data_IF_379561719144
#
_entry.id   IF_379561719144
#
_cell.length_a   1.000
_cell.length_b   1.000
_cell.length_c   1.000
_cell.angle_alpha   90.00
_cell.angle_beta   90.00
_cell.angle_gamma   90.00
#
_symmetry.space_group_name_H-M   'P 1'
#
loop_
_entity.id
_entity.type
_entity.pdbx_description
1 polymer ?
#
# COMPACT_ATOMS: atom_id res chain seq x y z
N UNK A 1 7.23 21.27 4.07
CA UNK A 1 8.46 22.30 2.76
C UNK A 1 9.62 21.07 2.32
N UNK A 2 10.02 21.77 0.92
CA UNK A 2 11.41 21.30 0.65
C UNK A 2 12.58 21.56 0.11
N UNK A 3 13.65 21.26 0.53
CA UNK A 3 15.00 21.26 0.65
C UNK A 3 16.33 20.84 -0.03
N UNK A 4 16.88 21.74 -1.01
CA UNK A 4 18.09 21.47 -1.33
C UNK A 4 19.17 21.56 -0.61
N UNK A 5 19.07 22.30 0.30
CA UNK A 5 20.18 22.86 1.19
C UNK A 5 20.13 21.98 2.53
N UNK A 6 21.03 21.42 3.10
CA UNK A 6 20.78 20.52 4.54
C UNK A 6 20.95 21.37 5.66
N UNK A 7 21.16 22.86 5.24
CA UNK A 7 21.36 23.53 6.71
C UNK A 7 20.10 24.62 7.07
N UNK A 8 19.75 24.45 6.05
CA UNK A 8 17.96 24.80 6.01
C UNK A 8 17.23 24.13 6.18
N UNK A 9 17.11 22.62 6.06
CA UNK A 9 16.22 21.42 6.31
C UNK A 9 16.26 21.49 7.45
N UNK A 10 17.88 20.85 8.28
CA UNK A 10 18.12 21.49 9.49
C UNK A 10 17.34 22.40 10.50
N UNK A 11 17.45 23.50 9.75
CA UNK A 11 17.12 25.12 11.05
C UNK A 11 15.30 24.93 10.66
N UNK A 12 14.84 24.13 9.30
CA UNK A 12 13.48 23.79 9.68
C UNK A 12 12.99 22.88 10.61
N UNK A 13 13.65 21.82 11.06
CA UNK A 13 13.68 21.00 11.95
C UNK A 13 13.82 21.07 13.33
N UNK A 14 14.54 21.94 13.36
CA UNK A 14 15.03 22.71 14.80
C UNK A 14 13.97 23.63 15.29
N UNK A 15 13.05 24.04 13.93
CA UNK A 15 11.83 25.15 14.38
C UNK A 15 10.28 24.54 14.22
N UNK A 16 10.39 22.80 14.60
CA UNK A 16 9.34 22.35 14.73
C UNK A 16 9.14 21.04 15.57
N UNK A 17 8.08 20.70 16.28
CA UNK A 17 7.96 19.36 17.03
C UNK A 17 7.98 18.50 16.62
N UNK A 18 8.94 17.53 17.27
CA UNK A 18 8.84 16.03 16.66
C UNK A 18 7.68 15.55 17.28
N UNK A 19 7.12 14.02 16.18
CA UNK A 19 7.28 13.54 15.26
C UNK A 19 7.59 14.84 14.38
N UNK A 20 8.58 13.92 13.16
CA UNK A 20 8.67 14.67 11.69
C UNK A 20 8.91 13.37 10.92
N UNK A 21 8.20 13.98 9.46
CA UNK A 21 8.38 13.03 8.12
C UNK A 21 9.50 13.33 7.47
N UNK A 22 10.45 12.81 6.76
CA UNK A 22 11.31 13.60 5.44
C UNK A 22 11.44 12.27 5.00
N UNK A 23 11.28 12.57 3.71
CA UNK A 23 11.07 12.22 2.10
C UNK A 23 12.28 12.47 1.32
N UNK A 24 12.58 11.52 0.60
CA UNK A 24 13.46 11.81 -0.88
C UNK A 24 12.56 12.45 -1.67
N UNK A 25 12.60 13.69 -2.31
CA UNK A 25 12.11 14.09 -3.50
C UNK A 25 11.90 13.52 -4.88
N UNK A 26 12.59 12.66 -5.15
CA UNK A 26 13.08 11.34 -6.12
C UNK A 26 12.21 10.18 -5.78
N UNK A 27 12.28 9.30 -7.08
CA UNK A 27 11.66 7.71 -6.93
C UNK A 27 12.76 6.97 -5.85
N UNK A 28 12.46 6.86 -4.87
CA UNK A 28 13.22 5.56 -4.15
C UNK A 28 12.73 4.41 -3.50
N UNK A 29 11.64 3.89 -3.89
CA UNK A 29 11.38 2.49 -4.01
C UNK A 29 10.87 2.26 -2.27
N UNK A 30 10.03 3.18 -1.82
CA UNK A 30 9.95 2.60 -0.42
C UNK A 30 11.15 2.99 0.62
N UNK A 31 12.24 3.45 0.18
CA UNK A 31 13.56 3.77 0.87
C UNK A 31 13.81 5.21 1.23
N UNK A 32 12.98 5.83 0.27
CA UNK A 32 13.95 7.47 0.56
C UNK A 32 12.65 8.32 1.60
N UNK A 33 11.72 7.45 2.65
CA UNK A 33 11.15 8.40 3.44
C UNK A 33 10.72 7.61 4.95
N UNK A 34 10.94 8.35 6.33
CA UNK A 34 10.64 7.61 7.20
C UNK A 34 10.25 8.83 7.89
N UNK A 35 9.26 8.54 9.35
CA UNK A 35 8.75 9.40 10.54
C UNK A 35 10.23 9.26 12.00
N UNK A 36 11.04 9.98 11.69
CA UNK A 36 11.63 10.43 12.80
C UNK A 36 11.18 10.78 13.79
N UNK A 37 11.21 9.96 15.09
CA UNK A 37 10.46 10.40 16.49
C UNK A 37 11.33 11.25 17.17
N UNK A 38 12.33 11.67 16.91
CA UNK A 38 12.88 12.74 17.53
C UNK A 38 13.62 13.29 16.91
N UNK A 39 13.95 14.44 16.73
CA UNK A 39 14.23 15.72 16.10
C UNK A 39 16.16 15.18 15.90
N UNK A 40 16.98 14.53 16.89
CA UNK A 40 17.93 13.92 16.02
C UNK A 40 18.24 12.76 15.52
N UNK A 41 17.30 11.84 15.41
CA UNK A 41 16.76 10.97 13.92
C UNK A 41 16.50 12.10 12.65
N UNK A 42 15.18 12.75 12.81
CA UNK A 42 15.35 13.74 11.32
C UNK A 42 16.65 14.71 11.37
N UNK A 43 17.69 14.69 12.03
CA UNK A 43 18.51 15.48 11.22
C UNK A 43 19.52 14.24 10.59
N UNK A 44 19.42 13.56 11.21
CA UNK A 44 20.40 12.22 10.76
C UNK A 44 19.87 11.49 9.29
N UNK A 45 18.10 11.79 9.44
CA UNK A 45 17.49 11.27 7.90
C UNK A 45 18.22 12.74 6.97
N UNK A 46 17.99 13.60 7.22
CA UNK A 46 18.76 14.93 6.43
C UNK A 46 19.69 14.46 5.92
N UNK A 47 21.01 14.39 6.95
CA UNK A 47 22.36 14.08 6.82
C UNK A 47 22.39 13.23 5.51
N UNK A 48 21.55 11.99 5.84
CA UNK A 48 21.74 10.44 4.83
C UNK A 48 21.09 10.64 3.76
N UNK A 49 20.10 11.76 3.53
CA UNK A 49 19.23 11.78 1.93
C UNK A 49 20.27 12.94 1.51
N UNK A 50 20.84 14.54 1.84
CA UNK A 50 20.96 15.17 1.27
C UNK A 50 23.05 15.15 0.94
N UNK A 51 23.56 14.55 2.24
CA UNK A 51 24.70 14.74 2.41
C UNK A 51 25.32 13.30 1.79
N UNK A 52 25.01 12.25 2.20
CA UNK A 52 25.90 10.96 1.98
C UNK A 52 25.51 10.59 0.56
N UNK A 53 24.80 11.25 -0.38
CA UNK A 53 24.22 11.15 -1.18
C UNK A 53 24.08 9.58 -2.02
N UNK A 54 23.20 8.69 -1.06
CA UNK A 54 23.08 7.09 -0.92
C UNK A 54 22.37 7.04 -1.86
N UNK A 55 21.36 8.32 -1.90
CA UNK A 55 19.71 8.16 -2.93
C UNK A 55 19.97 8.54 -4.25
N UNK A 56 21.54 9.16 -4.67
CA UNK A 56 21.96 9.75 -6.13
C UNK A 56 21.01 10.90 -6.30
N UNK A 57 20.63 10.68 -7.43
CA UNK A 57 19.76 12.24 -7.40
C UNK A 57 18.57 12.63 -7.10
N UNK A 58 17.90 11.17 -6.37
CA UNK A 58 16.68 11.24 -5.72
C UNK A 58 16.90 11.60 -4.58
N UNK A 59 18.08 12.08 -3.70
CA UNK A 59 18.28 11.99 -2.74
C UNK A 59 18.86 13.94 -3.10
N UNK A 60 18.74 14.73 -3.73
CA UNK A 60 19.20 15.56 -3.71
C UNK A 60 18.13 17.01 -3.57
N UNK A 61 16.79 16.31 -3.54
CA UNK A 61 16.25 16.91 -2.09
C UNK A 61 15.37 16.21 -1.36
N UNK A 62 15.07 16.88 -0.09
CA UNK A 62 14.27 16.44 0.66
C UNK A 62 12.97 17.35 1.06
N UNK A 63 12.01 16.38 1.09
CA UNK A 63 10.14 17.07 1.63
C UNK A 63 10.41 16.92 3.16
N UNK A 64 10.20 18.05 4.31
CA UNK A 64 9.78 17.71 5.40
C UNK A 64 8.32 18.07 5.56
N UNK A 65 7.77 16.85 6.24
CA UNK A 65 6.05 17.21 6.51
C UNK A 65 5.97 17.00 8.11
N UNK A 66 4.81 17.19 8.10
CA UNK A 66 4.05 17.13 9.36
C UNK A 66 4.02 15.45 9.88
N UNK A 67 4.07 14.97 10.77
CA UNK A 67 4.06 13.20 11.13
C UNK A 67 1.81 13.48 11.66
N UNK A 68 2.05 12.74 10.81
CA UNK A 68 -0.12 12.49 10.43
C UNK A 68 0.22 10.82 11.78
N UNK A 69 -0.94 11.69 12.98
CA UNK A 69 -1.06 10.29 13.80
C UNK A 69 -2.67 9.34 12.95
N UNK A 70 -2.67 8.59 12.59
CA UNK A 70 -4.07 8.06 12.33
C UNK A 70 -4.04 6.33 11.96
N UNK A 71 -5.13 5.71 10.92
CA UNK A 71 -5.11 4.77 10.44
C UNK A 71 -4.82 4.79 8.91
N UNK A 72 -4.16 4.12 8.28
CA UNK A 72 -3.71 4.27 7.02
C UNK A 72 -4.86 3.37 6.29
N UNK A 73 -5.07 4.43 5.02
CA UNK A 73 -6.15 3.41 4.07
C UNK A 73 -5.47 3.69 2.70
N UNK A 74 -5.92 2.66 1.80
CA UNK A 74 -5.49 3.01 0.37
C UNK A 74 -6.68 3.13 -0.09
N UNK A 75 -6.90 4.02 -0.94
CA UNK A 75 -8.05 4.62 -1.88
C UNK A 75 -7.97 4.61 -3.16
N UNK A 76 -8.39 3.77 -3.90
CA UNK A 76 -8.05 3.82 -5.47
C UNK A 76 -9.08 3.92 -6.25
N UNK A 77 -8.85 4.47 -7.45
CA UNK A 77 -10.11 4.20 -8.23
C UNK A 77 -9.46 4.84 -9.65
N UNK A 78 -10.27 4.27 -10.75
CA UNK A 78 -9.60 4.44 -11.94
C UNK A 78 -10.46 6.08 -12.51
N UNK A 79 -9.72 6.82 -13.34
CA UNK A 79 -9.83 7.49 -14.07
C UNK A 79 -10.39 7.88 -15.63
N UNK A 80 -11.37 8.86 -16.24
CA UNK A 80 -11.38 8.64 -17.69
C UNK A 80 -10.55 9.77 -18.10
N UNK A 81 -10.18 10.32 -16.99
CA UNK A 81 -9.76 12.60 -17.51
C UNK A 81 -11.18 13.08 -16.99
N UNK A 82 -12.31 12.69 -16.64
CA UNK A 82 -13.47 13.20 -16.44
C UNK A 82 -14.10 13.00 -15.24
N UNK A 83 -14.68 11.41 -15.50
CA UNK A 83 -15.62 10.49 -14.47
C UNK A 83 -14.36 9.79 -13.89
N UNK A 84 -15.00 9.17 -12.45
CA UNK A 84 -14.11 8.76 -11.50
C UNK A 84 -14.91 7.79 -11.29
N UNK A 85 -14.05 6.34 -11.54
CA UNK A 85 -15.03 4.59 -10.82
C UNK A 85 -14.12 4.45 -9.67
N UNK A 86 -14.50 4.64 -7.90
CA UNK A 86 -14.35 4.02 -7.05
C UNK A 86 -13.69 2.73 -7.21
N UNK A 87 -12.63 2.23 -6.86
CA UNK A 87 -12.01 0.58 -6.34
C UNK A 87 -12.78 0.15 -5.00
N UNK A 88 -12.66 -1.17 -4.92
CA UNK A 88 -12.56 -1.29 -3.64
C UNK A 88 -11.66 -1.07 -2.24
N UNK A 89 -11.93 -0.70 -1.20
CA UNK A 89 -10.88 0.03 0.10
C UNK A 89 -10.24 -0.86 -0.02
N UNK A 90 -8.98 -0.33 0.75
CA UNK A 90 -7.42 -1.28 1.65
C UNK A 90 -7.03 -0.79 2.36
N UNK A 91 -6.22 -1.54 3.00
CA UNK A 91 -5.24 -1.36 4.24
C UNK A 91 -4.12 -2.44 3.96
N UNK A 92 -3.21 -1.59 3.75
CA UNK A 92 -1.77 -2.18 3.80
C UNK A 92 -0.68 -2.19 5.03
N UNK A 93 0.24 -2.77 5.03
CA UNK A 93 0.77 -3.09 6.57
C UNK A 93 2.41 -3.07 6.00
N UNK A 94 2.76 -2.44 6.01
CA UNK A 94 4.28 -1.31 5.46
C UNK A 94 5.46 -1.87 6.22
N UNK A 95 5.37 -2.41 7.36
CA UNK A 95 6.15 -2.81 8.33
C UNK A 95 6.45 -4.40 8.70
N UNK A 96 7.97 -4.84 8.34
CA UNK A 96 8.72 -5.88 7.70
C UNK A 96 8.39 -6.97 8.65
N UNK A 97 7.62 -6.54 10.21
CA UNK A 97 7.70 -7.48 11.61
C UNK A 97 5.72 -7.38 12.17
N UNK A 98 6.11 -8.40 12.42
CA UNK A 98 4.94 -8.48 13.27
C UNK A 98 4.75 -7.38 14.15
N UNK A 99 3.41 -6.88 14.58
CA UNK A 99 3.63 -5.66 15.93
C UNK A 99 4.09 -4.17 14.72
N UNK A 100 4.03 -4.12 13.66
CA UNK A 100 4.01 -3.15 12.98
C UNK A 100 5.60 -2.26 13.06
N UNK A 101 6.43 -3.47 13.89
CA UNK A 101 7.69 -3.12 13.91
C UNK A 101 8.83 -3.68 12.52
N UNK A 102 10.16 -2.54 12.97
CA UNK A 102 11.32 -3.23 11.39
C UNK A 102 10.86 -1.74 10.33
N UNK A 103 11.98 -2.45 9.45
CA UNK A 103 12.27 -1.54 8.37
C UNK A 103 10.74 -1.26 7.99
N UNK A 104 10.28 -0.14 6.92
CA UNK A 104 9.25 0.23 5.90
C UNK A 104 9.56 -0.90 4.56
N UNK A 105 8.61 -1.13 3.69
CA UNK A 105 8.43 -2.13 2.86
C UNK A 105 7.78 -1.67 1.89
N UNK A 106 7.39 -2.29 0.57
CA UNK A 106 6.86 -2.09 -0.35
C UNK A 106 5.12 -2.26 -0.09
N UNK A 107 5.10 -3.45 1.43
CA UNK A 107 3.95 -3.89 1.98
C UNK A 107 4.29 -5.17 2.02
N UNK A 108 3.89 -5.78 3.50
CA UNK A 108 4.06 -7.51 3.57
C UNK A 108 2.24 -7.68 3.90
N UNK A 109 1.56 -7.76 3.39
CA UNK A 109 -0.04 -7.62 3.25
C UNK A 109 -1.17 -6.73 3.12
N UNK A 110 -2.47 -7.04 2.93
CA UNK A 110 -3.46 -5.86 2.91
C UNK A 110 -4.95 -6.69 2.56
N UNK A 111 -5.37 -5.80 2.94
CA UNK A 111 -6.88 -6.55 3.06
C UNK A 111 -8.40 -5.70 2.71
N UNK A 112 -8.81 -6.22 2.28
CA UNK A 112 -10.25 -5.42 1.78
C UNK A 112 -11.31 -6.05 1.97
N UNK A 113 -12.41 -5.05 2.18
CA UNK A 113 -12.43 -3.32 2.11
C UNK A 113 -11.54 -2.92 3.36
N UNK A 114 -11.25 -1.85 3.28
CA UNK A 114 -11.16 -1.33 4.67
C UNK A 114 -12.15 -0.87 5.80
N UNK A 115 -11.86 -1.57 6.87
CA UNK A 115 -13.02 -0.90 7.93
C UNK A 115 -13.48 0.18 8.54
N UNK A 116 -11.86 1.15 8.47
CA UNK A 116 -11.64 2.75 8.59
C UNK A 116 -12.47 3.60 7.73
N UNK A 117 -12.46 3.47 6.24
CA UNK A 117 -13.44 4.32 5.13
C UNK A 117 -14.80 3.36 5.15
N UNK A 118 -15.58 4.53 6.03
CA UNK A 118 -16.74 4.42 6.26
C UNK A 118 -17.54 5.11 5.42
N UNK A 119 -18.77 4.62 4.64
CA UNK A 119 -19.32 5.16 3.45
C UNK A 119 -19.65 7.00 3.54
N UNK A 120 -19.66 7.01 4.65
CA UNK A 120 -19.63 8.64 4.72
C UNK A 120 -18.04 9.09 4.51
N UNK A 121 -17.29 8.56 5.22
CA UNK A 121 -15.90 9.15 4.43
C UNK A 121 -15.32 8.79 2.75
N UNK A 122 -15.76 7.71 2.73
CA UNK A 122 -15.70 7.33 1.40
C UNK A 122 -16.21 8.58 0.60
N UNK A 123 -17.21 9.08 0.47
CA UNK A 123 -17.91 10.25 -0.14
C UNK A 123 -17.32 11.38 0.18
N UNK A 124 -16.86 11.76 1.16
CA UNK A 124 -16.05 12.76 1.38
C UNK A 124 -14.74 12.57 0.98
N UNK A 125 -13.54 11.71 1.16
CA UNK A 125 -12.44 11.22 -0.02
C UNK A 125 -12.76 11.32 -1.20
N UNK A 126 -13.89 10.85 -2.21
CA UNK A 126 -13.93 11.34 -3.56
C UNK A 126 -14.30 13.12 -3.44
N UNK A 127 -14.82 13.41 -2.76
CA UNK A 127 -15.51 15.07 -3.23
C UNK A 127 -14.49 16.15 -2.20
N UNK A 128 -13.47 15.62 -1.56
CA UNK A 128 -12.36 16.59 -0.95
C UNK A 128 -11.02 16.22 -1.83
N UNK A 129 -10.74 15.36 -2.34
CA UNK A 129 -9.25 15.00 -2.56
C UNK A 129 -9.51 13.89 -4.14
N UNK A 130 -10.31 13.19 -4.19
CA UNK A 130 -10.32 12.46 -5.01
C UNK A 130 -10.89 13.61 -6.74
N UNK A 131 -12.05 14.13 -7.17
CA UNK A 131 -12.48 15.04 -7.49
C UNK A 131 -11.55 16.04 -8.08
N UNK A 132 -11.32 16.88 -6.74
CA UNK A 132 -10.00 18.13 -6.90
C UNK A 132 -8.98 17.47 -7.58
N UNK A 133 -8.13 16.61 -7.25
CA UNK A 133 -6.89 15.89 -7.95
C UNK A 133 -7.37 16.17 -9.75
N UNK A 134 -8.77 15.07 -10.01
CA UNK A 134 -8.54 14.90 -11.37
C UNK A 134 -8.94 15.99 -11.95
N UNK A 135 -9.94 16.63 -11.62
CA UNK A 135 -10.40 18.08 -12.24
C UNK A 135 -9.25 19.05 -12.39
N UNK A 136 -8.59 19.30 -11.10
CA UNK A 136 -7.13 19.89 -11.46
C UNK A 136 -6.34 19.53 -12.59
N UNK A 137 -6.00 18.48 -12.56
CA UNK A 137 -5.59 18.00 -13.81
C UNK A 137 -6.17 18.59 -15.30
N UNK A 138 -7.07 18.16 -15.11
CA UNK A 138 -8.28 18.79 -16.34
C UNK A 138 -7.85 20.37 -16.31
N UNK A 139 -7.91 20.79 -15.84
CA UNK A 139 -8.21 22.30 -15.57
C UNK A 139 -6.85 22.83 -15.79
N UNK A 140 -5.54 22.09 -15.52
CA UNK A 140 -4.04 22.11 -16.03
C UNK A 140 -3.92 21.74 -17.33
N UNK A 141 -4.60 21.66 -18.21
CA UNK A 141 -4.25 20.97 -19.78
C UNK A 141 -3.75 19.59 -19.92
N UNK A 142 -3.70 18.51 -18.93
CA UNK A 142 -3.17 17.64 -18.35
C UNK A 142 -4.10 16.75 -18.23
N UNK A 143 -5.48 16.24 -18.39
CA UNK A 143 -6.19 15.22 -17.74
C UNK A 143 -5.88 13.83 -17.54
N UNK A 144 -6.13 13.12 -16.13
CA UNK A 144 -5.49 12.10 -16.08
C UNK A 144 -6.19 10.83 -16.26
N UNK A 145 -5.41 10.01 -16.94
CA UNK A 145 -6.35 8.63 -17.76
C UNK A 145 -5.93 7.47 -16.70
N UNK A 146 -6.70 6.74 -15.60
CA UNK A 146 -5.56 5.17 -15.68
C UNK A 146 -5.75 5.15 -14.14
N UNK A 147 -5.73 4.37 -13.34
CA UNK A 147 -5.21 4.17 -11.76
C UNK A 147 -4.73 5.32 -11.02
N UNK A 148 -5.85 5.85 -10.50
CA UNK A 148 -5.27 7.06 -8.98
C UNK A 148 -5.02 5.96 -7.80
N UNK A 149 -4.31 6.05 -7.43
CA UNK A 149 -3.91 5.51 -5.73
C UNK A 149 -3.80 6.51 -4.72
N UNK A 150 -4.57 6.83 -3.82
CA UNK A 150 -4.79 7.84 -3.15
C UNK A 150 -4.24 7.10 -1.71
N UNK A 151 -2.69 7.41 -1.13
CA UNK A 151 -2.55 7.32 -0.13
C UNK A 151 -3.47 8.30 1.37
N UNK A 152 -3.89 7.71 2.06
CA UNK A 152 -4.52 8.44 3.22
C UNK A 152 -4.48 7.66 4.52
N UNK A 153 -4.45 8.89 4.93
CA UNK A 153 -3.94 9.11 6.84
C UNK A 153 -5.35 9.36 7.23
N UNK A 154 -6.32 8.39 8.46
CA UNK A 154 -7.40 9.02 8.54
C UNK A 154 -6.94 9.11 10.49
N UNK A 155 -7.14 10.30 10.90
CA UNK A 155 -7.21 10.64 12.06
C UNK A 155 -7.99 10.37 13.10
N UNK A 156 -7.25 10.76 14.55
CA UNK A 156 -8.36 10.55 15.29
C UNK A 156 -9.76 11.27 15.28
N UNK A 157 -9.97 12.41 14.37
CA UNK A 157 -10.70 13.38 14.49
C UNK A 157 -12.27 12.98 13.22
N UNK A 158 -11.55 11.37 12.71
CA UNK A 158 -12.14 11.12 11.61
C UNK A 158 -11.96 11.83 10.18
N UNK A 159 -11.00 13.08 10.03
CA UNK A 159 -10.11 13.56 8.88
C UNK A 159 -9.48 12.62 7.72
N UNK A 160 -9.87 12.66 6.33
CA UNK A 160 -9.16 12.36 5.29
C UNK A 160 -7.66 12.87 4.95
N UNK A 161 -6.58 12.47 5.48
CA UNK A 161 -5.56 13.51 4.88
C UNK A 161 -4.69 12.63 4.18
N UNK A 162 -4.39 13.21 2.48
CA UNK A 162 -3.37 12.65 1.85
C UNK A 162 -1.92 12.76 2.10
N UNK A 163 -1.59 11.16 1.92
CA UNK A 163 -0.03 11.28 2.55
C UNK A 163 0.86 10.99 1.05
N UNK A 164 0.05 10.39 -0.13
CA UNK A 164 1.18 10.57 -1.14
C UNK A 164 -0.15 10.28 -2.58
N UNK A 165 0.17 10.39 -3.57
CA UNK A 165 -0.56 10.06 -5.03
C UNK A 165 0.45 8.88 -5.57
N UNK A 166 -0.42 8.02 -6.28
CA UNK A 166 0.35 7.09 -7.15
C UNK A 166 -0.06 6.99 -8.53
N UNK A 167 0.26 6.76 -9.33
CA UNK A 167 -0.16 6.94 -10.68
C UNK A 167 -0.01 5.21 -11.01
N UNK A 168 -0.58 4.38 -10.28
CA UNK A 168 -0.66 2.68 -10.31
C UNK A 168 -2.18 2.18 -9.27
N UNK A 169 -2.27 0.95 -9.03
CA UNK A 169 -2.86 0.29 -8.69
C UNK A 169 -1.61 -0.59 -7.03
N UNK A 170 -2.09 -0.53 -6.20
CA UNK A 170 -1.38 -0.81 -4.95
C UNK A 170 -1.03 -2.22 -5.20
N UNK A 171 0.02 -2.46 -4.46
CA UNK A 171 1.19 -3.74 -4.29
C UNK A 171 1.81 -3.77 -2.98
N UNK A 172 0.46 -4.54 -1.70
CA UNK A 172 0.14 -5.98 -2.04
C UNK A 172 -1.86 -5.75 -2.43
N UNK A 173 -2.22 -4.45 -2.63
CA UNK A 173 -3.54 -3.74 -2.22
C UNK A 173 -4.34 -4.77 -3.78
N UNK A 174 -3.97 -4.86 -4.86
CA UNK A 174 -4.68 -5.40 -5.72
C UNK A 174 -4.75 -6.96 -5.72
N UNK A 175 -3.93 -7.67 -5.50
CA UNK A 175 -4.71 -8.97 -5.14
C UNK A 175 -6.03 -9.23 -4.86
N UNK A 176 -6.07 -8.66 -3.25
CA UNK A 176 -7.08 -8.63 -2.49
C UNK A 176 -8.18 -7.76 -3.27
N UNK A 177 -8.18 -7.04 -4.27
CA UNK A 177 -8.94 -6.17 -4.63
C UNK A 177 -9.21 -6.90 -5.66
N UNK A 178 -8.50 -7.55 -6.33
CA UNK A 178 -9.36 -8.11 -7.24
C UNK A 178 -9.72 -9.38 -7.37
N UNK A 179 -9.48 -10.30 -6.29
CA UNK A 179 -10.14 -11.46 -5.53
C UNK A 179 -11.51 -11.20 -5.18
N UNK A 180 -12.11 -9.88 -4.95
CA UNK A 180 -13.26 -9.81 -4.74
C UNK A 180 -13.81 -9.07 -5.86
N UNK A 181 -13.58 -8.25 -7.03
CA UNK A 181 -13.95 -7.72 -8.33
C UNK A 181 -15.01 -8.76 -8.81
N UNK A 182 -16.20 -9.18 -9.32
CA UNK A 182 -16.95 -9.55 -10.25
C UNK A 182 -16.98 -9.23 -11.26
N UNK A 183 -17.13 -8.11 -11.40
CA UNK A 183 -17.33 -7.24 -12.74
C UNK A 183 -15.90 -7.57 -13.65
N UNK A 184 -15.67 -7.98 -14.93
CA UNK A 184 -14.79 -7.81 -15.89
C UNK A 184 -14.07 -6.60 -15.95
N UNK A 185 -12.45 -7.11 -15.61
CA UNK A 185 -11.45 -5.71 -15.54
C UNK A 185 -11.38 -5.53 -17.25
N UNK A 186 -11.47 -6.15 -17.92
CA UNK A 186 -11.46 -5.66 -19.77
C UNK A 186 -12.72 -4.72 -19.75
N UNK A 187 -13.75 -5.13 -19.35
CA UNK A 187 -14.74 -4.01 -19.56
C UNK A 187 -14.28 -2.56 -18.71
N UNK A 188 -14.42 -2.44 -17.53
CA UNK A 188 -14.00 -1.55 -16.83
C UNK A 188 -13.07 -0.57 -17.89
N UNK A 189 -11.87 -1.55 -17.98
CA UNK A 189 -10.70 -0.65 -18.80
C UNK A 189 -11.59 0.22 -20.10
N UNK A 190 -12.23 -0.92 -20.77
CA UNK A 190 -12.50 -0.54 -22.06
C UNK A 190 -13.50 0.61 -21.77
N UNK A 191 -14.49 0.75 -21.14
CA UNK A 191 -14.96 1.91 -20.54
C UNK A 191 -14.35 3.42 -20.19
N UNK A 192 -13.29 2.89 -19.05
CA UNK A 192 -12.21 4.28 -19.15
C UNK A 192 -11.66 4.83 -20.40
N UNK A 193 -11.01 3.71 -21.23
CA UNK A 193 -10.68 4.36 -22.79
C UNK A 193 -11.65 5.15 -23.21
N UNK A 194 -12.82 5.12 -23.36
CA UNK A 194 -13.88 5.43 -23.98
C UNK A 194 -14.14 6.82 -23.23
N UNK A 195 -13.98 7.28 -22.41
CA UNK A 195 -14.81 7.90 -21.34
C UNK A 195 -15.70 7.83 -21.06
N UNK A 196 -16.34 6.68 -20.42
CA UNK A 196 -17.27 6.03 -20.30
C UNK A 196 -17.74 6.09 -18.65
N UNK A 197 -16.87 5.52 -18.20
CA UNK A 197 -17.26 5.10 -16.55
C UNK A 197 -18.05 5.49 -15.65
N UNK A 198 -18.41 6.64 -16.36
CA UNK A 198 -19.89 7.21 -15.89
C UNK A 198 -21.26 5.71 -15.97
N UNK A 199 -20.86 5.12 -16.85
CA UNK A 199 -21.86 4.28 -17.73
C UNK A 199 -21.76 2.79 -16.92
N UNK A 200 -20.78 2.68 -16.20
CA UNK A 200 -20.42 1.24 -15.59
C UNK A 200 -20.47 1.36 -13.94
N UNK A 201 -20.37 0.17 -13.11
CA UNK A 201 -20.66 -0.14 -11.89
C UNK A 201 -19.61 -1.10 -11.48
N UNK A 202 -19.25 -1.77 -10.79
CA UNK A 202 -18.74 -2.17 -10.03
C UNK A 202 -19.32 -3.53 -9.48
N UNK A 203 -19.39 -4.72 -10.25
CA UNK A 203 -20.14 -5.61 -8.81
C UNK A 203 -18.59 -5.99 -7.84
N UNK A 204 -18.99 -6.04 -6.45
CA UNK A 204 -18.19 -6.84 -5.60
C UNK A 204 -18.61 -7.93 -4.71
N UNK A 205 -17.55 -9.04 -4.64
CA UNK A 205 -17.95 -9.91 -3.43
C UNK A 205 -18.20 -9.07 -2.27
N UNK A 206 -19.28 -9.35 -1.23
CA UNK A 206 -18.83 -8.87 -0.17
C UNK A 206 -18.10 -9.29 1.07
N UNK A 207 -17.70 -10.86 0.75
CA UNK A 207 -16.44 -11.25 1.79
C UNK A 207 -15.42 -10.02 1.97
N UNK A 208 -14.57 -10.70 2.77
CA UNK A 208 -13.20 -9.78 3.32
C UNK A 208 -12.52 -10.51 2.31
N UNK A 209 -11.53 -9.59 1.34
CA UNK A 209 -10.22 -10.62 0.80
C UNK A 209 -9.21 -10.25 1.90
N UNK A 210 -8.15 -11.25 1.92
CA UNK A 210 -6.70 -10.87 2.93
C UNK A 210 -5.70 -11.05 2.46
N UNK A 211 -4.76 -10.75 1.58
CA UNK A 211 -3.37 -10.97 0.98
C UNK A 211 -2.54 -10.85 2.07
N UNK A 212 -1.30 -11.93 2.32
CA UNK A 212 -0.16 -12.13 3.10
C UNK A 212 1.06 -12.44 2.04
N UNK A 213 1.73 -11.42 1.68
CA UNK A 213 3.09 -11.58 1.37
C UNK A 213 3.89 -12.29 2.06
N UNK A 214 4.50 -13.05 0.98
CA UNK A 214 5.55 -14.02 1.43
C UNK A 214 6.82 -13.22 0.59
N UNK A 215 8.71 -12.58 1.62
CA UNK A 215 9.74 -12.21 1.38
C UNK A 215 10.46 -13.02 1.17
N UNK A 216 11.85 -12.63 0.25
CA UNK A 216 12.77 -13.27 0.45
C UNK A 216 13.83 -12.68 1.46
N UNK A 217 14.51 -13.94 1.92
CA UNK A 217 15.63 -13.94 3.23
C UNK A 217 16.44 -12.34 2.56
N UNK A 218 16.29 -11.37 3.81
CA UNK A 218 17.33 -10.52 3.86
C UNK A 218 16.47 -8.75 2.90
N UNK A 219 15.16 -9.56 2.40
CA UNK A 219 13.82 -8.22 2.30
C UNK A 219 13.99 -7.42 3.20
N UNK A 220 14.03 -5.72 3.32
CA UNK A 220 13.45 -5.20 1.89
C UNK A 220 15.17 -4.68 1.31
N UNK A 221 16.27 -5.01 1.99
CA UNK A 221 17.70 -4.25 1.84
C UNK A 221 18.12 -4.84 1.04
N UNK A 222 18.75 -6.43 1.29
CA UNK A 222 19.31 -7.18 0.05
C UNK A 222 18.36 -8.62 0.05
N UNK A 223 17.52 -8.63 -0.63
CA UNK A 223 16.93 -10.03 -0.98
C UNK A 223 17.78 -10.82 -1.38
N UNK A 224 17.88 -11.97 -1.00
CA UNK A 224 18.03 -13.41 -1.39
C UNK A 224 17.62 -13.54 -2.97
N UNK A 225 17.94 -13.88 -3.38
CA UNK A 225 17.61 -14.69 -5.05
C UNK A 225 17.93 -16.63 -5.50
N UNK A 226 16.94 -16.92 -5.94
CA UNK A 226 17.63 -17.94 -6.59
C UNK A 226 16.79 -19.34 -5.50
N UNK A 227 16.17 -18.90 -4.45
CA UNK A 227 15.97 -20.02 -3.10
C UNK A 227 14.80 -20.75 -3.87
N UNK A 228 14.85 -21.94 -3.57
CA UNK A 228 13.60 -22.95 -4.11
C UNK A 228 12.35 -22.42 -3.70
N UNK A 229 11.44 -22.66 -4.35
CA UNK A 229 9.95 -22.48 -3.80
C UNK A 229 9.33 -23.74 -3.47
N UNK A 230 8.65 -24.43 -3.58
CA UNK A 230 7.87 -25.62 -3.43
C UNK A 230 6.03 -25.88 -2.36
N UNK A 231 5.33 -27.23 -3.18
CA UNK A 231 4.02 -27.02 -2.20
C UNK A 231 3.38 -25.86 -1.99
N UNK A 232 3.31 -25.38 -3.35
CA UNK A 232 1.98 -23.76 -3.23
C UNK A 232 0.59 -25.37 -3.44
N UNK A 233 0.19 -24.44 -2.40
CA UNK A 233 -1.78 -25.02 -2.79
C UNK A 233 -2.38 -24.98 -3.82
N UNK A 234 -3.30 -25.51 -4.44
CA UNK A 234 -3.33 -25.42 -5.41
C UNK A 234 -4.22 -24.23 -5.75
N UNK A 235 -5.18 -23.50 -6.57
CA UNK A 235 -6.16 -22.28 -6.71
C UNK A 235 -7.22 -22.60 -6.75
N UNK A 236 -8.02 -21.85 -6.18
CA UNK A 236 -9.13 -22.14 -5.85
C UNK A 236 -9.94 -20.49 -6.04
N UNK A 237 -11.59 -20.72 -6.21
CA UNK A 237 -12.37 -19.35 -5.85
C UNK A 237 -12.29 -18.95 -4.64
N UNK A 238 -11.57 -19.23 -3.40
CA UNK A 238 -11.77 -18.77 -2.33
C UNK A 238 -10.26 -18.38 -2.09
N UNK A 239 -9.24 -18.99 -2.62
CA UNK A 239 -7.48 -18.61 -1.94
C UNK A 239 -6.56 -18.82 -3.38
N UNK A 240 -6.15 -17.81 -3.82
CA UNK A 240 -4.84 -17.97 -4.78
C UNK A 240 -3.83 -17.52 -4.41
N UNK A 241 -2.81 -18.23 -4.85
CA UNK A 241 -1.34 -17.53 -4.83
C UNK A 241 -0.76 -16.95 -6.23
N UNK A 242 -0.44 -15.56 -5.43
CA UNK A 242 -0.11 -14.76 -7.04
C UNK A 242 1.56 -14.35 -6.85
N UNK A 243 1.71 -14.69 -7.73
CA UNK A 243 3.09 -14.74 -7.93
C UNK A 243 3.57 -13.62 -7.93
N UNK A 244 5.01 -12.87 -7.55
CA UNK A 244 5.38 -11.43 -7.63
C UNK A 244 6.64 -11.94 -8.35
N UNK A 245 7.76 -11.74 -7.40
CA UNK A 245 9.66 -12.00 -7.83
C UNK A 245 9.60 -13.25 -7.98
N UNK A 246 9.76 -14.01 -8.67
CA UNK A 246 9.35 -15.92 -8.84
C UNK A 246 9.75 -15.74 -10.13
N UNK A 247 10.96 -16.97 -10.79
CA UNK A 247 10.87 -17.66 -11.84
C UNK A 247 11.08 -18.86 -12.08
N UNK A 248 10.75 -19.61 -13.15
CA UNK A 248 10.74 -20.90 -13.45
C UNK A 248 12.85 -21.28 -13.85
N UNK A 249 13.28 -21.67 -13.05
CA UNK A 249 14.80 -22.28 -13.01
C UNK A 249 14.95 -23.68 -13.37
N UNK A 250 15.66 -24.76 -14.39
CA UNK A 250 15.57 -25.77 -14.56
C UNK A 250 14.11 -27.08 -13.87
N UNK A 251 13.42 -26.17 -14.45
CA UNK A 251 12.00 -27.16 -13.64
C UNK A 251 11.38 -26.47 -12.41
N UNK A 252 12.39 -25.57 -11.68
CA UNK A 252 12.35 -25.45 -10.26
C UNK A 252 11.02 -24.30 -10.09
N UNK A 253 10.89 -23.78 -9.59
CA UNK A 253 10.25 -22.57 -9.30
C UNK A 253 11.30 -21.70 -7.64
N UNK A 254 11.66 -20.53 -8.22
CA UNK A 254 12.98 -19.94 -7.26
C UNK A 254 12.02 -18.46 -7.30
N UNK A 255 12.68 -18.13 -5.99
CA UNK A 255 12.60 -16.44 -5.48
C UNK A 255 13.54 -15.88 -6.76
N UNK A 256 12.91 -14.71 -7.17
CA UNK A 256 13.92 -13.56 -8.22
C UNK A 256 13.83 -12.48 -7.83
N UNK A 257 12.93 -11.81 -7.00
CA UNK A 257 12.96 -10.86 -6.34
C UNK A 257 12.79 -10.69 -4.52
N UNK A 258 12.50 -9.48 -4.62
CA UNK A 258 11.85 -9.11 -2.77
C UNK A 258 11.13 -9.95 -2.23
N UNK A 259 9.77 -9.24 -2.53
CA UNK A 259 8.44 -10.12 -2.42
C UNK A 259 8.15 -10.97 -3.65
N UNK A 260 7.80 -11.63 -3.48
CA UNK A 260 7.98 -13.10 -3.71
C UNK A 260 6.45 -13.81 -4.65
N UNK A 261 6.02 -13.75 -3.02
CA UNK A 261 3.95 -14.45 -3.57
C UNK A 261 3.46 -13.62 -2.66
N UNK A 262 1.99 -13.75 -2.95
CA UNK A 262 0.99 -13.35 -2.10
C UNK A 262 0.20 -14.35 -2.17
N UNK A 263 -0.02 -14.42 -0.38
CA UNK A 263 -1.06 -15.83 -0.77
C UNK A 263 -2.05 -14.56 -0.52
N UNK A 264 -3.35 -14.56 -1.26
CA UNK A 264 -5.02 -14.11 -0.78
C UNK A 264 -5.71 -14.96 -0.84
N UNK A 265 -6.76 -14.35 0.21
CA UNK A 265 -8.25 -15.51 0.51
C UNK A 265 -9.69 -15.33 0.50
N UNK A 266 -10.55 -15.52 0.44
CA UNK A 266 -11.87 -14.58 1.11
C UNK A 266 -12.40 -15.22 2.32
N UNK A 267 -13.27 -14.50 3.15
CA UNK A 267 -13.79 -15.17 4.41
C UNK A 267 -14.83 -13.87 4.63
N UNK A 268 -16.36 -14.80 4.92
CA UNK A 268 -17.20 -14.16 5.53
C UNK A 268 -16.66 -13.03 6.67
N UNK A 269 -15.52 -13.19 6.86
CA UNK A 269 -14.88 -12.29 7.90
C UNK A 269 -13.74 -12.17 7.86
N UNK A 270 -12.70 -11.28 8.28
CA UNK A 270 -11.72 -10.92 8.34
C UNK A 270 -10.64 -11.96 8.55
N UNK A 271 -10.96 -12.38 10.02
CA UNK A 271 -10.45 -13.54 10.78
C UNK A 271 -10.98 -14.92 9.40
N UNK A 272 -12.09 -15.30 9.33
CA UNK A 272 -11.88 -16.28 8.06
C UNK A 272 -10.93 -16.00 6.85
N UNK A 273 -10.73 -14.94 6.48
CA UNK A 273 -9.97 -14.30 5.37
C UNK A 273 -8.65 -14.75 5.93
N UNK A 274 -8.32 -14.43 6.85
CA UNK A 274 -6.39 -14.67 7.64
C UNK A 274 -6.64 -15.64 8.27
N UNK A 275 -7.32 -16.79 8.61
CA UNK A 275 -6.97 -18.21 8.72
C UNK A 275 -6.76 -19.20 7.47
N UNK A 276 -7.47 -18.67 6.28
CA UNK A 276 -7.88 -19.37 5.03
C UNK A 276 -6.27 -18.96 4.74
N UNK A 277 -5.71 -18.21 4.32
CA UNK A 277 -5.00 -17.60 3.71
C UNK A 277 -3.44 -18.04 4.57
N UNK A 278 -3.56 -18.09 5.79
CA UNK A 278 -2.46 -18.82 6.70
C UNK A 278 -2.03 -20.34 6.57
N UNK A 279 -3.38 -21.04 6.71
CA UNK A 279 -3.38 -22.08 5.95
C UNK A 279 -3.05 -22.45 5.14
N UNK A 280 -3.01 -21.74 4.30
CA UNK A 280 -2.37 -22.02 2.36
C UNK A 280 -0.93 -21.62 2.63
N UNK A 281 -0.38 -20.55 3.17
CA UNK A 281 0.91 -19.94 3.60
C UNK A 281 1.86 -21.28 4.22
N UNK A 282 0.94 -22.01 5.02
CA UNK A 282 1.44 -22.76 5.99
C UNK A 282 2.09 -24.09 4.88
N UNK A 283 1.13 -24.37 3.95
CA UNK A 283 2.36 -25.74 2.79
C UNK A 283 2.79 -25.31 2.37
N UNK A 284 3.20 -23.79 2.27
CA UNK A 284 4.72 -23.39 1.50
C UNK A 284 5.56 -23.66 1.86
N UNK A 285 6.72 -24.02 1.07
CA UNK A 285 8.03 -24.47 1.56
C UNK A 285 8.58 -23.44 0.83
N UNK A 286 9.71 -22.93 1.54
CA UNK A 286 11.30 -22.13 0.69
C UNK A 286 12.30 -21.77 1.95
N UNK A 287 13.67 -22.07 1.95
CA UNK A 287 14.45 -21.42 2.41
C UNK A 287 14.55 -20.01 2.24
N UNK A 288 14.04 -19.68 3.79
CA UNK A 288 14.65 -17.87 4.38
C UNK A 288 13.42 -17.09 3.99
N UNK A 289 12.51 -18.02 3.18
CA UNK A 289 10.80 -16.85 3.18
C UNK A 289 10.53 -16.36 4.42
N UNK A 290 10.23 -15.18 4.55
CA UNK A 290 9.73 -14.50 5.75
C UNK A 290 8.26 -13.78 5.37
N UNK A 291 7.14 -13.96 6.25
CA UNK A 291 6.34 -13.06 6.12
C UNK A 291 5.70 -13.09 7.56
N UNK A 292 4.65 -11.74 7.24
CA UNK A 292 4.43 -11.50 9.12
C UNK A 292 2.92 -12.17 9.40
N UNK A 293 2.65 -12.68 10.56
CA UNK A 293 1.86 -13.72 10.91
C UNK A 293 1.05 -12.75 11.38
N UNK A 294 0.46 -11.41 11.66
CA UNK A 294 -0.52 -10.16 12.06
C UNK A 294 -0.79 -9.91 11.07
N UNK A 295 -1.33 -10.22 9.67
CA UNK A 295 -1.79 -9.49 8.33
C UNK A 295 -3.48 -9.28 8.89
N UNK A 296 -3.65 -7.94 8.75
CA UNK A 296 -5.61 -7.73 9.23
C UNK A 296 -5.52 -7.54 10.66
N UNK A 297 -4.32 -7.51 11.90
CA UNK A 297 -4.48 -7.33 13.14
C UNK A 297 -5.23 -6.09 13.24
N UNK A 298 -5.56 -5.09 12.81
CA UNK A 298 -6.28 -3.57 13.24
C UNK A 298 -7.46 -3.53 12.45
N UNK A 299 -8.45 -4.62 11.51
CA UNK A 299 -9.40 -4.97 11.22
C UNK A 299 -9.93 -6.24 12.21
N UNK A 300 -9.14 -7.01 12.46
CA UNK A 300 -9.90 -8.00 13.55
C UNK A 300 -9.84 -7.37 15.03
N UNK A 301 -9.54 -6.24 15.45
CA UNK A 301 -9.24 -5.19 17.20
C UNK A 301 -10.77 -4.74 16.83
N UNK A 302 -11.16 -3.87 15.78
CA UNK A 302 -11.95 -2.63 15.45
C UNK A 302 -13.42 -3.47 15.64
N UNK A 303 -13.60 -4.83 15.43
CA UNK A 303 -15.12 -5.28 15.57
C UNK A 303 -14.88 -6.00 17.14
N UNK A 304 -14.21 -5.97 18.42
CA UNK A 304 -14.54 -6.52 19.74
C UNK A 304 -14.66 -5.36 20.88
N UNK A 305 -14.50 -4.10 20.28
CA UNK A 305 -14.97 -2.65 21.04
C UNK A 305 -16.44 -3.02 20.65
N UNK A 306 -17.23 -3.46 21.53
CA UNK A 306 -18.56 -2.99 21.68
C UNK A 306 -18.98 -1.45 22.05
N UNK A 307 -19.94 -0.43 21.16
CA UNK A 307 -20.38 0.39 22.38
C UNK A 307 -20.41 0.73 23.53
N UNK A 308 -19.53 1.00 24.43
CA UNK A 308 -20.47 1.10 25.75
C UNK A 308 -21.50 1.76 25.64
N UNK A 309 -22.30 1.41 26.20
CA UNK A 309 -23.92 2.21 26.74
C UNK A 309 -23.94 2.93 27.21
#
# INVERSE_FOLDING_TARGET
RSFTDAAEAHASVDGESAPIVGQADGLAAGHGGGGAQTAAEAHAAIDHMLLDNRLGASGARVVIEEFLAGEEASFIVMSDGRHVLALATSQDHKRLLDGDQGPNTGGMGAYSPAPVVTPELHARVLREIILPAVNGMAADGVPYTGFLYAGLMIGPDGAPRTLEFNCRMGDPETQPIMLRMKTDLVELLEHALDGRLDQVDVDWDRRTALGVVLAAHGYPDRPRKGDIIANLPADSDDCVVFHAGTQLADGRLIGSGGRVLCVTALGDTVRAAQKRAYDAVEQISGEGLQYRKDIGHRAVKSRGAAPAT
#
